data_IF_491766365266
#
_entry.id   IF_491766365266
#
_cell.length_a   1.000
_cell.length_b   1.000
_cell.length_c   1.000
_cell.angle_alpha   90.00
_cell.angle_beta   90.00
_cell.angle_gamma   90.00
#
_symmetry.space_group_name_H-M   'P 1'
#
loop_
_entity.id
_entity.type
_entity.pdbx_description
1 polymer ?
#
# COMPACT_ATOMS: atom_id res chain seq x y z
N UNK A 1 -13.79 12.77 -11.08
CA UNK A 1 -14.66 11.49 -11.71
C UNK A 1 -15.18 11.18 -12.74
N UNK A 2 -15.72 12.36 -13.32
CA UNK A 2 -16.64 12.44 -14.82
C UNK A 2 -15.27 11.76 -15.96
N UNK A 3 -14.28 12.64 -15.80
CA UNK A 3 -12.94 12.29 -16.64
C UNK A 3 -12.73 10.73 -16.62
N UNK A 4 -12.91 10.32 -15.52
CA UNK A 4 -12.85 8.46 -15.46
C UNK A 4 -13.60 7.56 -15.49
N UNK A 5 -15.03 8.21 -16.08
CA UNK A 5 -16.50 7.73 -16.79
C UNK A 5 -16.44 6.68 -18.12
N UNK A 6 -14.81 7.38 -18.48
CA UNK A 6 -15.03 5.84 -19.93
C UNK A 6 -14.18 4.54 -19.61
N UNK A 7 -13.69 4.70 -18.57
CA UNK A 7 -12.91 3.59 -18.21
C UNK A 7 -13.23 2.49 -16.87
N UNK A 8 -13.10 1.51 -16.76
CA UNK A 8 -13.85 0.16 -16.14
C UNK A 8 -12.94 0.56 -14.68
N UNK A 9 -12.46 1.61 -14.38
CA UNK A 9 -11.48 1.16 -12.74
C UNK A 9 -13.10 1.52 -11.89
N UNK A 10 -12.58 1.07 -10.87
CA UNK A 10 -13.54 0.96 -9.61
C UNK A 10 -13.65 2.70 -9.38
N UNK A 11 -14.92 3.02 -8.56
CA UNK A 11 -14.95 4.03 -8.35
C UNK A 11 -14.30 4.61 -6.98
N UNK A 12 -13.63 3.65 -5.97
CA UNK A 12 -12.98 3.84 -4.84
C UNK A 12 -11.59 4.64 -5.26
N UNK A 13 -10.90 3.40 -6.62
CA UNK A 13 -9.85 3.90 -6.95
C UNK A 13 -9.79 5.65 -7.52
N UNK A 14 -10.68 5.71 -8.14
CA UNK A 14 -10.82 7.21 -8.95
C UNK A 14 -10.74 8.03 -7.76
N UNK A 15 -11.30 7.77 -7.10
CA UNK A 15 -11.73 8.75 -5.49
C UNK A 15 -9.98 8.93 -4.97
N UNK A 16 -9.63 7.90 -4.82
CA UNK A 16 -8.47 7.57 -3.42
C UNK A 16 -7.07 8.55 -4.99
N UNK A 17 -7.36 8.00 -6.18
CA UNK A 17 -6.04 9.09 -6.83
C UNK A 17 -6.63 10.25 -6.71
N UNK A 18 -8.15 10.87 -7.02
CA UNK A 18 -8.16 12.05 -7.13
C UNK A 18 -7.59 12.66 -5.33
N UNK A 19 -8.01 12.28 -4.41
CA UNK A 19 -7.22 12.44 -3.32
C UNK A 19 -5.89 12.83 -3.08
N UNK A 20 -5.23 11.91 -3.81
CA UNK A 20 -3.68 12.12 -3.96
C UNK A 20 -3.55 12.63 -4.85
N UNK A 21 -3.64 13.42 -5.84
CA UNK A 21 -3.61 14.70 -6.34
C UNK A 21 -3.61 16.07 -5.98
N UNK A 22 -4.56 15.57 -5.46
CA UNK A 22 -4.72 16.83 -4.73
C UNK A 22 -3.79 17.62 -3.32
N UNK A 23 -3.41 16.24 -2.96
CA UNK A 23 -2.31 16.32 -1.93
C UNK A 23 -1.18 16.77 -2.70
N UNK A 24 -0.94 16.13 -3.41
CA UNK A 24 0.60 16.40 -5.03
C UNK A 24 0.18 18.21 -5.18
N UNK A 25 -0.95 18.31 -5.38
CA UNK A 25 -0.93 19.84 -5.49
C UNK A 25 -1.08 20.84 -4.58
N UNK A 26 -1.08 20.72 -3.64
CA UNK A 26 -1.50 21.70 -2.48
C UNK A 26 0.14 21.64 -1.48
N UNK A 27 0.63 20.46 -1.51
CA UNK A 27 1.96 20.17 -1.11
C UNK A 27 1.57 20.32 0.82
N UNK A 28 3.12 20.81 0.84
CA UNK A 28 3.44 20.95 2.09
C UNK A 28 2.73 22.54 2.88
N UNK A 29 2.05 23.14 2.01
CA UNK A 29 1.89 24.94 2.59
C UNK A 29 -0.02 24.75 3.16
N UNK A 30 -0.47 23.81 3.13
CA UNK A 30 -2.15 23.17 3.36
C UNK A 30 -1.60 21.93 4.21
N UNK A 31 -2.18 22.25 5.39
CA UNK A 31 -2.66 21.20 6.23
C UNK A 31 -2.96 20.85 7.30
N UNK A 32 -4.10 20.19 8.04
CA UNK A 32 -5.10 20.67 8.94
C UNK A 32 -4.16 20.88 10.30
N UNK A 33 -4.43 22.22 10.71
CA UNK A 33 -3.90 22.61 12.01
C UNK A 33 -4.71 22.22 13.11
N UNK A 34 -4.11 20.88 13.34
CA UNK A 34 -3.94 20.37 14.45
C UNK A 34 -2.61 20.56 16.02
N UNK A 35 -3.03 21.50 16.84
CA UNK A 35 -1.39 21.55 17.76
C UNK A 35 -0.78 20.96 18.06
N UNK A 36 0.52 21.33 17.78
CA UNK A 36 1.67 20.48 17.87
C UNK A 36 1.86 19.60 16.95
N UNK A 37 1.02 19.17 16.07
CA UNK A 37 0.82 17.96 15.71
C UNK A 37 0.22 17.84 14.30
N UNK A 38 0.84 19.21 13.35
CA UNK A 38 -0.13 19.24 12.32
C UNK A 38 0.00 18.23 11.11
N UNK A 39 -1.44 18.16 10.72
CA UNK A 39 -1.77 16.91 9.68
C UNK A 39 -1.55 17.35 7.94
N UNK A 40 -0.20 17.29 7.95
CA UNK A 40 -0.14 16.96 6.50
C UNK A 40 -1.24 16.26 5.40
N UNK A 41 -1.57 17.20 3.69
CA UNK A 41 -2.35 15.86 3.22
C UNK A 41 -1.53 15.09 2.36
N UNK A 42 -0.23 14.88 2.98
CA UNK A 42 0.33 13.93 2.10
C UNK A 42 -0.11 12.14 2.27
N UNK A 43 -0.12 11.51 1.05
CA UNK A 43 -0.91 10.26 1.15
C UNK A 43 -0.17 8.87 0.91
N UNK A 44 -0.13 7.82 1.31
CA UNK A 44 0.48 6.76 1.03
C UNK A 44 -0.53 5.94 0.85
N UNK A 45 -1.07 5.82 -0.50
CA UNK A 45 -2.18 4.86 -1.07
C UNK A 45 -1.59 3.26 -2.14
N UNK A 46 -2.49 2.88 -1.82
CA UNK A 46 -2.21 1.37 -2.25
C UNK A 46 -3.03 0.34 -3.07
N UNK A 47 -3.61 0.51 -4.27
CA UNK A 47 -4.94 0.05 -4.72
C UNK A 47 -4.42 -1.62 -5.01
N UNK A 48 -5.33 -2.30 -4.40
CA UNK A 48 -5.38 -3.44 -3.82
C UNK A 48 -6.33 -4.41 -4.91
N UNK A 49 -6.22 -5.47 -5.65
CA UNK A 49 -7.25 -6.21 -6.84
C UNK A 49 -6.61 -6.91 -6.88
N UNK A 50 -7.00 -7.68 -7.92
CA UNK A 50 -6.58 -9.13 -8.23
C UNK A 50 -6.45 -8.48 -10.26
N UNK A 51 -5.21 -8.92 -10.47
CA UNK A 51 -4.39 -8.73 -11.60
C UNK A 51 -6.26 -8.82 -12.66
N UNK A 52 -5.99 -7.62 -13.77
CA UNK A 52 -7.35 -7.44 -14.76
C UNK A 52 -8.09 -7.07 -14.46
N UNK A 53 -8.97 -7.51 -12.86
CA UNK A 53 -10.49 -7.08 -12.94
C UNK A 53 -10.63 -5.44 -13.06
N UNK A 54 -9.86 -4.48 -11.95
CA UNK A 54 -10.76 -3.40 -12.09
C UNK A 54 -9.47 -2.45 -12.10
N UNK A 55 -8.89 -2.42 -13.42
CA UNK A 55 -8.14 -1.62 -14.11
C UNK A 55 -6.68 -1.05 -13.43
N UNK A 56 -6.73 -0.87 -12.10
CA UNK A 56 -5.69 -0.49 -11.19
C UNK A 56 -4.78 0.76 -11.70
N UNK A 57 -4.12 0.11 -12.24
CA UNK A 57 -2.95 0.85 -13.64
C UNK A 57 -3.26 1.28 -14.33
N UNK A 58 -4.83 1.69 -14.60
CA UNK A 58 -5.53 2.18 -15.71
C UNK A 58 -5.80 3.51 -15.06
N UNK A 59 -5.87 3.16 -13.58
CA UNK A 59 -6.16 4.58 -12.53
C UNK A 59 -4.85 5.68 -12.43
N UNK A 60 -4.03 5.12 -12.01
CA UNK A 60 -2.53 5.46 -11.59
C UNK A 60 -2.35 6.23 -12.96
N UNK A 61 -2.41 5.55 -13.81
CA UNK A 61 -2.03 6.06 -15.86
C UNK A 61 -3.04 7.75 -15.93
N UNK A 62 -4.15 7.60 -15.69
CA UNK A 62 -4.64 8.54 -16.43
C UNK A 62 -4.63 9.53 -15.19
N UNK A 63 -3.91 9.89 -14.30
CA UNK A 63 -4.33 10.48 -12.66
C UNK A 63 -2.61 10.86 -13.32
N UNK A 64 -1.71 10.28 -13.64
CA UNK A 64 -0.08 10.67 -13.94
C UNK A 64 -0.40 11.10 -14.69
N UNK A 65 -1.05 11.16 -16.10
CA UNK A 65 -1.05 12.33 -17.26
C UNK A 65 -1.51 13.15 -16.71
N UNK A 66 -2.82 13.65 -16.16
CA UNK A 66 -3.24 14.52 -15.77
C UNK A 66 -2.22 15.47 -14.99
N UNK A 67 -1.45 15.29 -14.06
CA UNK A 67 -0.19 15.44 -13.69
C UNK A 67 0.75 15.99 -14.01
N UNK A 68 1.64 14.98 -14.86
CA UNK A 68 2.62 14.42 -15.42
C UNK A 68 3.30 16.26 -16.41
N UNK A 69 2.77 17.13 -16.26
CA UNK A 69 3.16 18.41 -17.18
C UNK A 69 3.39 19.43 -16.64
N UNK A 70 2.83 19.38 -15.15
CA UNK A 70 3.12 20.63 -13.78
C UNK A 70 3.83 20.04 -12.44
N UNK A 71 3.66 18.52 -12.44
CA UNK A 71 4.56 18.18 -11.43
C UNK A 71 5.39 16.79 -11.51
N UNK A 72 6.80 16.98 -10.89
CA UNK A 72 7.66 15.72 -11.42
C UNK A 72 7.12 14.45 -10.47
N UNK A 73 7.07 13.32 -11.24
CA UNK A 73 5.92 12.37 -10.78
C UNK A 73 7.46 11.55 -10.72
N UNK A 74 7.57 10.59 -9.91
CA UNK A 74 8.23 8.99 -9.75
C UNK A 74 8.14 7.98 -10.35
N UNK A 75 7.93 7.64 -11.32
CA UNK A 75 7.29 6.42 -12.26
C UNK A 75 7.93 4.84 -12.07
N UNK A 76 9.97 5.29 -11.37
CA UNK A 76 10.50 4.03 -12.14
C UNK A 76 11.08 3.34 -10.48
N UNK A 77 11.67 2.74 -10.90
CA UNK A 77 12.44 1.61 -9.82
C UNK A 77 13.79 2.84 -8.97
N UNK A 78 13.19 2.63 -8.30
CA UNK A 78 14.49 3.44 -7.07
C UNK A 78 14.67 2.96 -5.99
N UNK A 79 16.21 3.45 -5.56
CA UNK A 79 17.03 2.75 -4.42
C UNK A 79 16.33 3.35 -3.47
N UNK A 80 16.36 3.26 -2.03
CA UNK A 80 16.34 3.90 -0.91
C UNK A 80 17.69 5.37 -0.78
N UNK A 81 18.41 4.69 -1.45
CA UNK A 81 20.02 5.72 -1.35
C UNK A 81 19.76 6.83 -2.61
N UNK A 82 18.94 6.39 -3.92
CA UNK A 82 18.54 7.44 -4.85
C UNK A 82 17.81 7.69 -4.50
N UNK A 83 16.64 8.02 -3.58
CA UNK A 83 15.85 8.58 -3.01
C UNK A 83 16.47 9.61 -2.27
N UNK A 84 17.15 9.42 -0.89
CA UNK A 84 17.77 10.05 -0.45
C UNK A 84 18.45 11.18 -0.72
N UNK A 85 19.42 11.06 -1.83
CA UNK A 85 19.79 11.78 -3.05
C UNK A 85 19.12 13.14 -3.77
N UNK A 86 17.90 12.37 -4.01
CA UNK A 86 16.89 13.30 -4.91
C UNK A 86 16.46 14.34 -3.93
N UNK A 87 15.89 13.90 -2.70
CA UNK A 87 15.54 14.69 -1.65
C UNK A 87 16.34 16.11 -1.50
N UNK A 88 17.58 15.45 -1.18
CA UNK A 88 18.64 16.01 -1.00
C UNK A 88 18.88 17.75 -2.19
N UNK A 89 19.07 16.73 -3.56
CA UNK A 89 18.94 17.90 -4.45
C UNK A 89 18.00 18.86 -4.82
N UNK A 90 16.66 18.27 -4.40
CA UNK A 90 15.66 18.99 -4.59
C UNK A 90 15.79 20.14 -3.47
N UNK A 91 15.87 19.61 -2.22
CA UNK A 91 15.95 20.33 -1.03
C UNK A 91 16.97 21.89 -1.14
N UNK A 92 18.21 21.06 -1.49
CA UNK A 92 19.00 22.18 -2.14
C UNK A 92 18.53 23.55 -3.20
N UNK A 93 17.45 23.01 -4.05
CA UNK A 93 17.87 23.82 -5.20
C UNK A 93 16.21 24.17 -4.54
N UNK A 94 15.19 24.13 -3.62
CA UNK A 94 13.84 24.41 -4.06
C UNK A 94 13.28 25.03 -2.49
N UNK A 95 14.48 24.74 -1.73
CA UNK A 95 14.37 24.29 0.43
C UNK A 95 13.04 23.47 0.68
N UNK A 96 12.54 22.60 -0.49
CA UNK A 96 11.93 21.90 0.70
C UNK A 96 12.00 20.35 -0.20
N UNK A 97 12.31 19.52 0.38
CA UNK A 97 12.65 17.79 0.20
C UNK A 97 10.87 17.08 -0.65
N UNK A 98 10.49 17.56 -2.03
CA UNK A 98 9.51 16.75 -1.79
C UNK A 98 9.33 16.05 -2.86
N UNK A 99 8.64 15.06 -3.16
CA UNK A 99 8.99 13.59 -4.08
C UNK A 99 7.40 13.64 -3.80
N UNK A 100 6.66 12.88 -5.21
CA UNK A 100 5.28 12.32 -5.96
C UNK A 100 5.75 10.89 -6.57
N UNK A 101 5.33 10.00 -6.00
CA UNK A 101 5.43 8.13 -6.49
C UNK A 101 4.30 7.99 -7.08
N UNK A 102 4.22 8.09 -8.45
CA UNK A 102 2.61 7.47 -8.99
C UNK A 102 3.47 6.30 -9.90
N UNK A 103 3.17 5.11 -9.29
CA UNK A 103 3.74 3.55 -9.73
C UNK A 103 2.76 2.49 -9.85
N UNK A 104 2.51 1.96 -11.08
CA UNK A 104 1.49 1.23 -11.32
C UNK A 104 1.60 -0.53 -10.95
N UNK A 105 2.92 -0.64 -10.27
CA UNK A 105 3.59 -2.24 -9.57
C UNK A 105 3.99 -1.37 -8.77
N UNK A 106 3.73 -2.07 -7.04
CA UNK A 106 4.57 -1.60 -6.18
C UNK A 106 5.97 -2.39 -5.70
N UNK A 107 5.99 -3.43 -6.49
CA UNK A 107 7.20 -4.49 -6.50
C UNK A 107 8.28 -3.69 -6.59
N UNK A 108 8.24 -3.05 -7.26
CA UNK A 108 8.90 -1.84 -8.31
C UNK A 108 10.41 -0.95 -7.24
N UNK A 109 9.24 -0.46 -6.54
CA UNK A 109 10.05 0.15 -4.95
C UNK A 109 10.23 -0.57 -3.64
N UNK A 110 9.53 -1.72 -3.58
CA UNK A 110 9.89 -2.45 -2.41
C UNK A 110 10.51 -3.68 -2.50
N UNK A 111 10.78 -4.20 -4.00
CA UNK A 111 11.77 -5.11 -4.07
C UNK A 111 11.10 -6.43 -3.97
N UNK A 112 12.06 -7.46 -4.23
CA UNK A 112 11.44 -8.96 -3.73
C UNK A 112 13.00 -9.70 -2.80
N UNK A 113 13.95 -8.75 -2.31
CA UNK A 113 15.37 -9.39 -2.17
C UNK A 113 15.43 -8.35 -1.03
N UNK A 114 16.71 -9.00 -0.27
CA UNK A 114 17.13 -7.83 0.85
C UNK A 114 17.63 -6.70 0.79
N UNK A 115 18.38 -6.23 -0.10
CA UNK A 115 18.47 -4.83 -0.62
C UNK A 115 18.03 -3.62 -0.40
N UNK A 116 16.04 -3.92 -0.91
CA UNK A 116 15.22 -3.00 -0.93
C UNK A 116 14.42 -3.31 0.35
N UNK A 117 15.07 -4.05 1.74
CA UNK A 117 13.96 -4.30 2.84
C UNK A 117 14.49 -2.96 3.50
N UNK A 118 15.01 -1.75 3.61
CA UNK A 118 15.09 -0.50 4.16
C UNK A 118 14.23 0.31 3.32
N UNK A 119 13.77 0.10 2.12
CA UNK A 119 12.57 1.24 1.95
C UNK A 119 11.24 1.25 2.95
N UNK A 120 10.78 0.35 3.11
CA UNK A 120 9.52 0.91 4.31
C UNK A 120 9.72 1.04 5.57
N UNK A 121 10.95 1.34 5.63
CA UNK A 121 11.22 2.15 6.77
C UNK A 121 12.15 3.55 6.06
N UNK A 122 12.33 3.53 5.53
CA UNK A 122 12.75 5.18 5.05
C UNK A 122 11.51 5.74 4.65
N UNK A 123 10.58 5.36 3.85
CA UNK A 123 9.48 5.95 3.63
C UNK A 123 8.52 6.36 5.20
N UNK A 124 8.47 4.95 6.05
CA UNK A 124 7.61 5.60 7.47
C UNK A 124 8.51 6.52 7.88
N UNK A 125 9.86 6.43 7.95
CA UNK A 125 10.21 8.07 7.99
C UNK A 125 9.91 9.61 7.87
N UNK A 126 9.96 9.47 6.36
CA UNK A 126 9.66 10.87 5.12
C UNK A 126 7.81 11.04 5.71
N UNK A 127 7.27 9.99 6.14
CA UNK A 127 5.92 10.09 5.63
C UNK A 127 5.35 10.94 6.87
N UNK A 128 6.28 11.32 8.04
CA UNK A 128 5.68 12.22 9.40
C UNK A 128 6.36 13.46 8.53
N UNK A 129 7.09 14.39 7.71
CA UNK A 129 6.87 14.69 7.05
C UNK A 129 7.81 16.25 7.75
N UNK A 130 9.10 15.50 8.64
CA UNK A 130 9.92 16.51 9.11
C UNK A 130 10.12 18.03 8.36
N UNK A 131 10.28 19.14 9.41
CA UNK A 131 10.65 20.55 8.75
C UNK A 131 11.99 20.40 8.72
N UNK A 132 12.96 19.65 9.55
CA UNK A 132 14.48 19.19 8.96
C UNK A 132 14.87 17.72 9.35
N UNK A 133 15.31 17.10 8.40
CA UNK A 133 16.05 15.61 8.87
C UNK A 133 17.32 15.68 7.84
N UNK A 134 18.02 14.76 8.44
CA UNK A 134 19.30 14.29 7.96
C UNK A 134 19.51 12.80 7.55
N UNK A 135 20.02 12.89 7.21
CA UNK A 135 21.19 11.31 6.65
C UNK A 135 22.66 11.00 5.99
N UNK A 136 22.80 10.04 6.83
CA UNK A 136 24.44 9.89 6.30
C UNK A 136 24.68 9.92 5.15
N UNK A 137 25.21 10.44 4.55
CA UNK A 137 26.02 10.52 2.69
C UNK A 137 27.19 9.82 2.57
N UNK A 138 27.71 10.25 1.75
CA UNK A 138 28.96 9.28 1.01
C UNK A 138 30.48 10.47 1.67
N UNK A 139 31.35 9.64 1.56
CA UNK A 139 32.40 10.31 1.89
C UNK A 139 32.95 12.08 0.93
N UNK A 140 31.93 11.96 -0.44
CA UNK A 140 32.10 12.91 -0.94
C UNK A 140 31.01 13.96 -0.80
N UNK A 141 29.68 13.18 -0.73
CA UNK A 141 28.35 14.19 -0.52
C UNK A 141 28.21 14.81 0.79
N UNK A 142 28.97 14.59 1.94
CA UNK A 142 28.50 14.61 3.28
C UNK A 142 27.17 14.03 3.68
N UNK A 143 26.44 15.03 4.57
CA UNK A 143 25.58 14.66 5.19
C UNK A 143 24.65 15.00 4.41
N UNK A 144 23.68 14.39 4.24
CA UNK A 144 22.24 14.96 3.46
C UNK A 144 21.14 15.35 4.09
N UNK A 145 20.96 16.44 3.47
CA UNK A 145 19.88 17.32 4.37
C UNK A 145 18.84 18.03 4.08
N UNK A 146 17.53 17.26 4.41
CA UNK A 146 16.13 17.35 3.80
C UNK A 146 15.38 18.30 4.64
N UNK A 147 15.22 19.80 3.80
CA UNK A 147 14.35 20.73 4.35
C UNK A 147 12.51 20.56 4.32
N UNK A 148 11.68 20.73 5.07
CA UNK A 148 10.10 20.78 4.88
C UNK A 148 10.17 19.45 3.71
N UNK A 149 10.21 18.25 4.43
CA UNK A 149 10.28 17.19 3.93
C UNK A 149 8.48 16.79 3.64
N UNK A 150 8.29 16.45 2.17
CA UNK A 150 6.99 16.34 2.04
C UNK A 150 6.65 15.13 0.97
N UNK A 151 6.64 13.88 0.99
CA UNK A 151 6.45 12.69 0.24
C UNK A 151 5.20 12.24 0.27
N UNK A 152 4.76 12.04 -1.07
CA UNK A 152 3.10 11.44 -1.58
C UNK A 152 3.42 9.95 -2.50
N UNK A 153 2.33 8.85 -1.94
CA UNK A 153 3.10 7.90 -2.92
C UNK A 153 1.50 7.24 -3.08
N UNK A 154 1.02 6.77 -4.26
CA UNK A 154 0.64 6.22 -5.43
C UNK A 154 0.94 5.04 -6.05
N UNK A 155 0.37 4.00 -5.27
CA UNK A 155 0.62 2.82 -6.05
C UNK A 155 -0.40 1.66 -6.15
N UNK A 156 0.08 0.46 -6.82
CA UNK A 156 -1.33 -0.36 -6.83
C UNK A 156 -0.37 -1.96 -7.15
N UNK A 157 -1.09 -3.06 -6.17
CA UNK A 157 -0.90 -4.77 -6.01
C UNK A 157 -1.60 -5.54 -6.32
N UNK A 158 -1.03 -6.53 -6.09
CA UNK A 158 -2.05 -7.73 -6.17
C UNK A 158 -2.55 -8.14 -4.58
N UNK A 159 -3.44 -8.70 -4.01
CA UNK A 159 -3.52 -9.19 -2.46
C UNK A 159 -2.64 -10.14 -2.24
N UNK A 160 -2.27 -11.14 -3.10
CA UNK A 160 -1.71 -12.31 -2.86
C UNK A 160 0.05 -12.08 -3.44
N UNK A 161 0.73 -10.83 -3.73
CA UNK A 161 2.04 -10.37 -3.50
C UNK A 161 1.69 -9.73 -2.22
N UNK A 162 0.88 -8.77 -2.01
CA UNK A 162 0.57 -7.67 -0.51
C UNK A 162 1.35 -8.65 0.41
N UNK A 163 0.52 -9.59 0.89
CA UNK A 163 0.30 -10.38 1.68
C UNK A 163 1.83 -11.36 2.07
N UNK A 164 2.53 -11.52 0.89
CA UNK A 164 3.70 -12.06 0.82
C UNK A 164 4.61 -11.15 1.13
N UNK A 165 4.45 -9.84 1.19
CA UNK A 165 5.76 -8.40 1.02
C UNK A 165 5.79 -8.08 2.52
N UNK A 166 4.57 -7.48 2.95
CA UNK A 166 4.08 -6.80 3.88
C UNK A 166 4.43 -8.28 4.96
N UNK A 167 5.48 -8.60 5.95
CA UNK A 167 5.44 -9.95 7.21
C UNK A 167 5.40 -8.95 8.22
N UNK A 168 5.78 -9.47 9.18
CA UNK A 168 4.90 -9.32 10.29
C UNK A 168 6.00 -8.04 11.04
N UNK A 169 7.36 -7.99 10.44
CA UNK A 169 7.98 -6.98 10.64
C UNK A 169 7.93 -5.88 9.76
N UNK A 170 7.11 -5.60 8.85
CA UNK A 170 7.22 -4.23 8.12
C UNK A 170 5.55 -3.86 8.89
N UNK A 171 4.54 -4.65 9.12
CA UNK A 171 3.36 -3.99 9.92
C UNK A 171 4.08 -3.65 11.30
N UNK A 172 4.75 -3.97 12.11
CA UNK A 172 5.30 -3.91 13.15
C UNK A 172 6.36 -2.11 13.07
N UNK A 173 6.98 -2.41 12.06
CA UNK A 173 7.86 -1.22 11.66
C UNK A 173 6.52 0.32 11.64
N UNK A 174 5.72 -0.27 11.09
CA UNK A 174 4.82 1.23 11.37
C UNK A 174 4.71 1.65 9.49
N UNK A 175 5.08 0.78 8.68
CA UNK A 175 4.72 1.31 7.26
C UNK A 175 3.53 1.32 7.20
N UNK A 176 2.28 -0.25 7.46
CA UNK A 176 1.24 -0.11 7.18
C UNK A 176 0.48 0.67 7.96
N UNK A 177 0.65 1.20 9.03
CA UNK A 177 -0.32 2.18 9.48
C UNK A 177 -0.38 3.21 9.22
N UNK A 178 0.62 3.67 8.13
CA UNK A 178 0.55 4.76 7.08
C UNK A 178 -0.26 4.46 5.81
N UNK A 179 -0.19 3.91 5.64
CA UNK A 179 -1.13 3.28 4.23
C UNK A 179 -2.60 3.07 4.34
N UNK A 180 -2.99 3.59 3.12
CA UNK A 180 -4.32 3.51 2.72
C UNK A 180 -4.69 2.51 1.28
N UNK A 181 -5.18 1.30 2.57
CA UNK A 181 -4.74 0.01 1.66
C UNK A 181 -6.33 0.32 0.67
N UNK A 182 -6.85 0.63 -0.65
CA UNK A 182 -8.20 0.25 -1.22
C UNK A 182 -8.19 -0.95 -1.94
N UNK A 183 -8.86 -1.33 -1.13
CA UNK A 183 -9.44 -2.71 -1.53
C UNK A 183 -10.55 -2.98 -2.36
N UNK A 184 -10.92 -3.28 -3.73
CA UNK A 184 -11.63 -2.82 -4.62
C UNK A 184 -11.91 -3.61 -5.85
N UNK A 185 -13.10 -4.85 -6.21
CA UNK A 185 -12.74 -5.67 -6.83
C UNK A 185 -13.90 -5.36 -8.02
N UNK A 186 -14.70 -4.49 -7.64
CA UNK A 186 -15.94 -4.15 -8.17
C UNK A 186 -15.40 -2.84 -9.17
N UNK A 187 -15.47 -3.31 -10.46
CA UNK A 187 -15.75 -2.13 -11.83
C UNK A 187 -16.89 -1.61 -11.52
N UNK A 188 -16.88 -0.13 -12.17
CA UNK A 188 -18.03 0.95 -12.10
C UNK A 188 -18.78 0.54 -13.18
N UNK A 189 -18.28 -0.32 -14.17
CA UNK A 189 -19.52 -0.48 -15.28
C UNK A 189 -18.42 -1.12 -15.89
N UNK A 190 -19.20 -2.05 -17.47
CA UNK A 190 -18.41 -2.57 -18.59
C UNK A 190 -18.22 -1.69 -19.52
N UNK A 191 -17.36 -1.99 -20.43
CA UNK A 191 -17.27 -1.29 -21.62
C UNK A 191 -16.01 -1.82 -22.45
N UNK A 192 -16.57 -2.73 -23.04
CA UNK A 192 -16.39 -3.88 -24.38
C UNK A 192 -15.13 -2.66 -25.08
N UNK A 193 -15.70 -1.81 -25.87
CA UNK A 193 -15.18 -0.75 -26.32
C UNK A 193 -15.40 0.66 -26.09
N UNK A 194 -14.58 1.20 -25.36
CA UNK A 194 -14.00 2.64 -24.73
C UNK A 194 -14.47 3.77 -25.99
N UNK A 195 -15.09 4.52 -25.76
CA UNK A 195 -15.14 5.66 -26.87
C UNK A 195 -13.81 7.02 -26.09
N UNK A 196 -13.56 7.56 -27.14
CA UNK A 196 -12.57 8.56 -27.27
C UNK A 196 -13.11 9.76 -26.04
N UNK A 197 -11.81 10.24 -25.17
CA UNK A 197 -12.38 11.28 -24.49
C UNK A 197 -12.54 12.41 -25.55
N UNK A 198 -13.32 13.73 -25.10
CA UNK A 198 -13.55 14.67 -25.72
C UNK A 198 -12.25 15.21 -25.70
N UNK A 199 -11.85 16.35 -26.66
CA UNK A 199 -10.22 17.23 -26.55
C UNK A 199 -10.69 18.32 -25.35
N UNK A 200 -9.85 18.64 -24.87
CA UNK A 200 -9.87 19.44 -23.91
C UNK A 200 -10.19 18.74 -22.11
N UNK A 201 -10.53 17.47 -22.51
CA UNK A 201 -11.11 17.07 -20.81
C UNK A 201 -10.40 17.11 -19.96
N UNK A 202 -8.71 16.45 -20.15
CA UNK A 202 -7.76 16.61 -19.53
C UNK A 202 -7.59 18.11 -19.21
N UNK A 203 -7.22 18.98 -20.55
CA UNK A 203 -7.01 20.08 -19.91
C UNK A 203 -7.73 20.66 -18.53
N UNK A 204 -9.24 20.58 -18.78
CA UNK A 204 -9.96 20.88 -17.84
C UNK A 204 -10.25 20.33 -16.38
N UNK A 205 -10.10 19.45 -16.85
CA UNK A 205 -9.81 18.74 -14.94
C UNK A 205 -8.29 19.08 -14.40
N UNK A 206 -7.62 19.47 -15.04
CA UNK A 206 -6.09 19.74 -14.64
C UNK A 206 -6.50 21.53 -14.03
N UNK A 207 -6.99 22.15 -14.99
CA UNK A 207 -7.13 23.56 -14.55
C UNK A 207 -8.10 23.82 -13.61
N UNK A 208 -9.45 23.12 -13.26
CA UNK A 208 -10.07 22.91 -12.36
C UNK A 208 -8.90 22.48 -10.81
N UNK A 209 -8.36 21.89 -11.19
CA UNK A 209 -7.18 21.03 -9.63
C UNK A 209 -6.17 22.16 -9.51
N UNK A 210 -5.72 22.88 -10.63
CA UNK A 210 -5.39 24.38 -10.26
C UNK A 210 -5.60 25.30 -9.29
N UNK A 211 -6.35 26.02 -9.93
CA UNK A 211 -7.49 26.66 -9.71
C UNK A 211 -8.08 26.00 -8.01
N UNK A 212 -8.42 24.91 -7.88
CA UNK A 212 -8.23 24.62 -6.06
C UNK A 212 -7.27 24.48 -5.45
N UNK A 213 -6.63 24.04 -6.09
CA UNK A 213 -5.41 24.23 -5.21
C UNK A 213 -4.37 25.75 -5.02
N UNK A 214 -4.47 26.96 -6.05
CA UNK A 214 -4.30 27.42 -5.36
C UNK A 214 -5.42 28.57 -4.52
N UNK A 215 -6.35 28.29 -4.50
CA UNK A 215 -7.27 28.70 -3.83
C UNK A 215 -7.09 27.96 -2.15
N UNK A 216 -6.45 27.11 -2.18
CA UNK A 216 -6.51 25.93 -0.64
C UNK A 216 -5.06 27.08 -0.35
N UNK A 217 -4.26 26.96 -0.84
CA UNK A 217 -2.67 27.53 -0.88
C UNK A 217 -2.58 29.09 -0.60
N UNK A 218 -3.71 29.57 -1.02
CA UNK A 218 -4.22 31.16 -0.45
C UNK A 218 -4.67 30.84 0.46
N UNK A 219 -5.45 29.88 1.37
CA UNK A 219 -5.81 30.27 2.85
C UNK A 219 -4.91 29.67 3.39
N UNK A 220 -4.03 28.42 3.19
CA UNK A 220 -3.07 27.77 4.03
C UNK A 220 -3.31 26.30 4.78
N UNK A 221 -2.88 26.63 6.64
CA UNK A 221 -3.69 26.27 7.33
C UNK A 221 -4.98 25.81 7.61
N UNK A 222 -5.87 24.64 7.23
CA UNK A 222 -7.18 24.12 8.02
C UNK A 222 -7.42 24.05 9.37
N UNK A 223 -8.00 25.14 9.21
CA UNK A 223 -9.14 24.49 10.99
C UNK A 223 -10.23 23.40 11.20
N UNK A 224 -10.19 23.63 12.47
CA UNK A 224 -11.46 22.40 12.33
C UNK A 224 -12.25 23.61 12.83
N UNK A 225 -13.98 23.11 12.83
CA UNK A 225 -14.71 24.05 13.43
C UNK A 225 -14.99 23.89 14.88
N UNK A 226 -16.12 24.41 15.80
CA UNK A 226 -16.24 24.04 16.78
C UNK A 226 -17.17 22.86 16.77
N UNK A 227 -18.35 22.71 16.23
CA UNK A 227 -19.03 21.76 15.43
C UNK A 227 -18.49 20.19 15.35
N UNK A 228 -17.47 20.59 14.55
CA UNK A 228 -16.76 19.42 13.84
C UNK A 228 -15.69 18.93 14.92
N UNK A 229 -14.75 19.62 15.70
CA UNK A 229 -14.07 19.41 16.94
C UNK A 229 -14.80 18.44 17.91
N UNK A 230 -16.01 18.66 18.59
CA UNK A 230 -16.84 18.35 19.13
C UNK A 230 -17.43 16.81 18.67
N UNK A 231 -17.76 16.45 17.53
CA UNK A 231 -17.97 15.25 16.57
C UNK A 231 -16.55 14.24 16.86
N UNK A 232 -15.32 14.96 16.22
CA UNK A 232 -14.03 14.16 16.30
C UNK A 232 -13.61 13.81 17.68
N UNK A 233 -13.62 14.56 18.40
CA UNK A 233 -13.37 14.26 19.85
C UNK A 233 -14.54 13.08 20.43
N UNK A 234 -15.77 13.26 20.02
CA UNK A 234 -16.54 11.95 20.67
C UNK A 234 -16.48 10.52 19.99
N UNK A 235 -15.93 11.09 18.53
CA UNK A 235 -15.71 9.62 18.10
C UNK A 235 -13.85 8.96 18.73
N UNK A 236 -12.85 9.84 18.86
CA UNK A 236 -12.12 9.16 18.81
C UNK A 236 -12.18 8.88 20.42
N UNK A 237 -12.71 9.42 21.17
CA UNK A 237 -13.01 8.69 22.74
C UNK A 237 -13.73 7.29 22.54
N UNK A 238 -14.44 7.25 21.61
CA UNK A 238 -15.77 5.92 21.74
C UNK A 238 -14.92 4.73 20.91
N UNK A 239 -13.41 5.14 20.45
CA UNK A 239 -12.63 3.60 19.59
C UNK A 239 -12.97 2.54 20.32
N UNK A 240 -12.84 1.30 19.24
CA UNK A 240 -13.25 0.28 20.61
C UNK A 240 -11.45 0.04 19.86
N UNK A 241 -10.80 -0.29 20.92
CA UNK A 241 -9.20 -0.95 20.67
C UNK A 241 -9.17 -2.42 19.91
N UNK A 242 -8.69 -2.97 19.30
CA UNK A 242 -8.56 -4.05 18.42
C UNK A 242 -7.20 -4.67 18.89
N UNK A 243 -7.30 -6.16 19.58
CA UNK A 243 -5.83 -7.12 20.02
C UNK A 243 -4.93 -7.46 18.66
N UNK A 244 -6.14 -7.54 17.42
CA UNK A 244 -4.92 -7.90 16.34
C UNK A 244 -4.21 -7.01 15.62
N UNK A 245 -3.39 -7.18 15.61
CA UNK A 245 -1.90 -6.59 15.10
C UNK A 245 -1.81 -5.64 14.08
N UNK A 246 -2.52 -6.01 12.97
CA UNK A 246 -2.65 -5.11 11.73
C UNK A 246 -3.59 -3.98 12.11
N UNK A 247 -4.95 -4.00 12.51
CA UNK A 247 -6.02 -3.61 13.20
C UNK A 247 -5.51 -2.66 13.99
N UNK A 248 -4.81 -3.25 15.00
CA UNK A 248 -4.16 -2.17 16.14
C UNK A 248 -3.25 -1.04 15.57
N UNK A 249 -2.57 -1.72 15.01
CA UNK A 249 -1.49 -0.53 14.01
C UNK A 249 -2.21 0.47 13.18
N UNK A 250 -3.25 -0.08 12.53
CA UNK A 250 -3.78 0.82 11.74
C UNK A 250 -4.67 2.28 12.58
N UNK A 251 -5.35 1.05 13.47
CA UNK A 251 -6.22 2.20 14.67
C UNK A 251 -5.10 3.15 15.26
N UNK A 252 -3.87 3.06 15.28
CA UNK A 252 -2.75 4.08 15.89
C UNK A 252 -2.50 5.36 14.77
N UNK A 253 -3.41 5.42 13.79
CA UNK A 253 -2.82 6.81 12.84
C UNK A 253 -4.31 6.72 12.38
N UNK A 254 -5.34 6.20 12.63
CA UNK A 254 -6.64 6.45 11.89
C UNK A 254 -7.52 7.76 12.28
N UNK A 255 -7.20 8.24 12.97
CA UNK A 255 -7.27 9.78 13.16
C UNK A 255 -6.95 10.76 12.48
N UNK A 256 -5.00 10.69 12.35
CA UNK A 256 -4.67 11.03 11.44
C UNK A 256 -5.26 11.43 9.56
N UNK A 257 -5.50 9.85 9.41
CA UNK A 257 -6.05 9.43 8.04
C UNK A 257 -7.72 10.23 8.35
N UNK A 258 -8.68 10.43 9.49
CA UNK A 258 -9.44 10.65 8.70
C UNK A 258 -9.40 12.67 8.94
N UNK A 259 -8.55 13.47 9.51
CA UNK A 259 -8.12 14.61 9.80
C UNK A 259 -8.32 14.68 8.11
N UNK A 260 -6.77 13.81 7.58
CA UNK A 260 -6.38 14.25 6.50
C UNK A 260 -7.76 14.09 5.11
N UNK A 261 -8.43 13.48 4.93
CA UNK A 261 -9.16 13.30 4.31
C UNK A 261 -10.68 14.18 4.45
N UNK A 262 -10.88 14.48 5.55
CA UNK A 262 -11.21 15.68 6.04
C UNK A 262 -11.38 16.92 5.59
N UNK A 263 -9.39 17.60 5.68
CA UNK A 263 -9.11 18.59 5.02
C UNK A 263 -9.20 18.28 3.19
N UNK A 264 -9.26 17.24 2.61
CA UNK A 264 -9.24 17.12 1.08
C UNK A 264 -10.65 17.74 0.75
N UNK A 265 -11.58 16.82 1.52
CA UNK A 265 -12.73 17.10 1.05
C UNK A 265 -13.53 18.68 1.58
N UNK A 266 -13.26 19.25 2.63
CA UNK A 266 -13.25 20.56 2.85
C UNK A 266 -12.46 21.92 1.77
N UNK A 267 -11.10 21.33 1.41
CA UNK A 267 -10.86 21.74 0.21
C UNK A 267 -11.71 21.86 -1.07
N UNK A 268 -11.65 20.53 -1.27
CA UNK A 268 -12.82 20.25 -2.44
C UNK A 268 -14.47 20.91 -2.66
N UNK A 269 -14.74 20.99 -1.30
CA UNK A 269 -16.42 21.70 -1.59
C UNK A 269 -16.37 23.14 -1.49
N UNK A 270 -15.27 24.02 -1.06
CA UNK A 270 -14.29 24.96 -1.10
C UNK A 270 -14.61 25.77 0.46
N UNK A 271 -15.38 24.99 0.96
CA UNK A 271 -15.11 25.52 2.53
C UNK A 271 -13.74 26.18 3.52
N UNK A 272 -12.98 25.26 3.09
CA UNK A 272 -11.65 25.81 3.86
C UNK A 272 -11.33 25.37 5.61
N UNK A 273 -12.53 24.90 5.66
CA UNK A 273 -12.93 24.47 7.14
C UNK A 273 -13.13 22.91 7.47
N UNK A 274 -12.84 22.62 8.53
CA UNK A 274 -13.38 20.76 8.85
C UNK A 274 -14.56 21.17 9.55
N UNK A 275 -15.60 20.44 8.93
CA UNK A 275 -17.03 20.51 9.87
C UNK A 275 -17.48 19.23 10.02
N UNK A 276 -18.91 19.39 10.68
CA UNK A 276 -18.99 18.11 11.74
C UNK A 276 -19.40 16.68 10.35
N UNK A 277 -20.28 17.79 9.21
CA UNK A 277 -19.91 16.68 7.78
C UNK A 277 -19.09 16.10 7.53
N UNK A 278 -18.08 16.78 7.28
CA UNK A 278 -16.53 16.19 6.88
C UNK A 278 -16.20 15.18 7.69
N UNK A 279 -16.40 15.59 9.08
CA UNK A 279 -15.64 14.10 9.91
C UNK A 279 -16.66 13.18 9.51
N UNK A 280 -18.28 13.52 9.59
CA UNK A 280 -19.12 12.48 9.58
C UNK A 280 -18.59 11.22 7.96
N UNK A 281 -18.43 12.05 7.29
CA UNK A 281 -17.99 11.11 6.00
C UNK A 281 -16.42 10.52 6.13
N UNK A 282 -16.11 11.16 6.46
CA UNK A 282 -14.20 11.17 6.96
C UNK A 282 -14.72 9.88 7.68
N UNK A 283 -14.74 9.68 8.78
CA UNK A 283 -14.72 8.70 9.61
C UNK A 283 -15.41 7.17 9.04
N UNK A 284 -16.20 7.52 8.04
CA UNK A 284 -17.27 6.26 7.27
C UNK A 284 -16.50 5.67 6.48
N UNK A 285 -15.32 6.36 5.52
CA UNK A 285 -15.22 6.06 4.38
C UNK A 285 -13.68 5.98 4.94
N UNK A 286 -12.99 6.37 6.25
CA UNK A 286 -11.44 5.24 6.33
C UNK A 286 -12.46 4.21 7.29
N UNK A 287 -13.10 3.97 7.91
CA UNK A 287 -13.81 2.62 8.40
C UNK A 287 -14.11 1.54 7.70
N UNK A 288 -14.36 2.31 6.23
CA UNK A 288 -14.10 1.01 4.84
C UNK A 288 -13.28 0.60 4.81
N UNK A 289 -12.43 1.71 4.91
CA UNK A 289 -10.88 1.01 4.46
C UNK A 289 -10.37 0.24 5.39
N UNK A 290 -10.48 0.52 6.64
CA UNK A 290 -9.96 -0.50 7.18
C UNK A 290 -10.51 -1.51 7.55
N UNK A 291 -11.72 -2.40 6.98
CA UNK A 291 -12.57 -2.84 6.94
C UNK A 291 -12.21 -4.21 5.97
N UNK A 292 -12.09 -2.89 4.52
CA UNK A 292 -11.29 -3.66 3.55
C UNK A 292 -9.34 -4.03 3.71
N UNK A 293 -8.76 -2.99 4.61
CA UNK A 293 -7.41 -3.73 4.63
C UNK A 293 -7.12 -4.64 5.54
N UNK A 294 -8.61 -4.66 6.75
CA UNK A 294 -8.74 -6.39 7.48
C UNK A 294 -8.64 -7.47 7.16
N UNK A 295 -9.59 -7.11 5.54
CA UNK A 295 -9.91 -8.19 4.87
C UNK A 295 -8.65 -8.90 4.26
N UNK A 296 -7.70 -7.94 3.75
CA UNK A 296 -6.22 -8.75 2.99
C UNK A 296 -5.19 -9.59 4.50
N UNK A 297 -5.36 -8.40 5.10
CA UNK A 297 -4.14 -8.95 6.42
C UNK A 297 -4.43 -9.51 7.56
N UNK A 298 -5.73 -9.86 7.94
CA UNK A 298 -6.29 -10.32 8.95
C UNK A 298 -6.23 -11.96 8.91
N UNK A 299 -6.24 -12.10 10.46
CA UNK A 299 -5.77 -13.99 10.33
C UNK A 299 -5.52 -14.68 9.30
N UNK A 300 -7.26 -15.25 9.13
CA UNK A 300 -7.50 -15.92 7.95
C UNK A 300 -6.63 -16.16 6.60
N UNK A 301 -6.95 -15.11 5.97
CA UNK A 301 -6.57 -14.64 4.95
C UNK A 301 -5.10 -14.76 4.58
N UNK A 302 -4.27 -13.73 5.52
CA UNK A 302 -2.80 -13.68 5.77
C UNK A 302 -2.04 -14.88 5.48
N UNK A 303 -2.68 -15.82 6.73
CA UNK A 303 -2.11 -17.85 6.70
C UNK A 303 -2.59 -18.15 5.19
N UNK A 304 -3.60 -18.10 4.99
CA UNK A 304 -3.51 -18.76 3.88
C UNK A 304 -2.69 -18.22 2.44
N UNK A 305 -2.58 -17.01 2.34
CA UNK A 305 -1.80 -16.39 1.33
C UNK A 305 -0.24 -16.84 1.50
N UNK A 306 -0.08 -16.49 2.87
CA UNK A 306 1.64 -17.30 3.23
C UNK A 306 1.60 -18.14 2.85
N UNK A 307 0.83 -19.64 3.28
CA UNK A 307 0.87 -21.12 3.13
C UNK A 307 0.71 -21.15 1.38
N UNK A 308 -0.25 -20.66 0.88
CA UNK A 308 -0.10 -20.98 -1.07
C UNK A 308 1.18 -20.09 -1.95
N UNK A 309 1.88 -18.96 -1.40
CA UNK A 309 3.05 -18.49 -1.51
C UNK A 309 4.04 -19.34 -1.29
N UNK A 310 3.76 -20.12 0.05
CA UNK A 310 4.92 -20.95 0.59
C UNK A 310 5.21 -22.51 -0.40
N UNK A 311 4.05 -22.74 -0.75
CA UNK A 311 3.69 -24.22 -1.05
C UNK A 311 4.46 -24.22 -2.60
N UNK A 312 4.80 -22.84 -3.73
CA UNK A 312 5.23 -22.86 -4.89
C UNK A 312 6.46 -22.86 -4.67
N UNK A 313 7.00 -22.35 -3.51
CA UNK A 313 8.66 -22.36 -3.49
C UNK A 313 8.83 -23.80 -2.88
N UNK A 314 8.21 -24.34 -1.88
CA UNK A 314 8.77 -25.50 -1.01
C UNK A 314 8.34 -26.61 -2.98
N UNK A 315 7.64 -26.70 -3.73
CA UNK A 315 7.25 -27.08 -4.87
C UNK A 315 8.37 -26.98 -5.53
N UNK A 316 9.27 -25.78 -5.83
CA UNK A 316 10.07 -25.81 -6.88
C UNK A 316 11.43 -26.40 -6.43
N UNK A 317 11.93 -26.20 -5.33
CA UNK A 317 12.69 -26.82 -4.34
C UNK A 317 12.84 -28.53 -4.30
N UNK A 318 11.66 -28.74 -4.24
CA UNK A 318 11.04 -30.80 -3.97
C UNK A 318 11.63 -31.00 -5.87
N UNK A 319 11.32 -30.12 -7.09
CA UNK A 319 11.71 -30.43 -7.96
C UNK A 319 13.10 -30.46 -8.05
N UNK A 320 13.69 -29.11 -7.93
CA UNK A 320 15.19 -29.02 -8.22
C UNK A 320 15.54 -30.43 -7.37
N UNK A 321 15.35 -31.02 -6.13
CA UNK A 321 16.07 -31.89 -5.88
C UNK A 321 15.95 -33.68 -6.02
N UNK A 322 15.06 -33.26 -7.30
CA UNK A 322 14.91 -34.80 -8.09
C UNK A 322 14.39 -35.74 -7.54
N UNK A 323 15.13 -36.88 -8.01
CA UNK A 323 14.99 -38.42 -7.36
C UNK A 323 15.74 -38.36 -5.90
N UNK A 324 16.84 -37.60 -5.83
CA UNK A 324 17.50 -37.78 -4.73
C UNK A 324 16.62 -37.42 -3.26
N UNK A 325 15.56 -36.65 -3.22
CA UNK A 325 15.03 -35.96 -2.79
C UNK A 325 15.70 -35.03 -1.39
N UNK A 326 14.97 -34.37 -0.67
CA UNK A 326 15.51 -33.38 0.27
C UNK A 326 15.81 -33.82 2.00
N UNK A 327 16.52 -33.34 2.81
CA UNK A 327 16.17 -33.21 4.14
C UNK A 327 15.05 -32.35 4.76
N UNK A 328 14.41 -32.84 5.50
CA UNK A 328 13.35 -32.09 6.48
C UNK A 328 14.61 -30.82 6.81
N UNK A 329 15.44 -31.08 7.35
CA UNK A 329 16.30 -30.06 8.30
C UNK A 329 16.94 -28.91 6.97
N UNK A 330 17.47 -29.39 5.74
CA UNK A 330 17.33 -28.58 4.23
C UNK A 330 17.03 -28.15 3.74
N UNK A 331 15.93 -28.36 3.59
CA UNK A 331 13.85 -27.43 3.51
C UNK A 331 13.80 -27.18 4.35
N UNK A 332 13.67 -27.04 5.23
CA UNK A 332 13.05 -26.20 6.48
C UNK A 332 13.85 -25.05 6.33
N UNK A 333 15.55 -24.98 6.23
CA UNK A 333 16.90 -24.23 5.99
C UNK A 333 16.33 -23.14 4.84
N UNK A 334 15.87 -23.69 3.69
CA UNK A 334 15.67 -23.11 2.75
C UNK A 334 14.27 -22.13 2.06
N UNK A 335 13.32 -22.81 3.52
CA UNK A 335 11.77 -22.14 3.76
C UNK A 335 11.60 -21.05 4.88
N UNK A 336 12.70 -21.15 5.82
CA UNK A 336 12.28 -20.07 6.93
C UNK A 336 12.47 -18.59 6.95
N UNK A 337 12.29 -18.45 5.80
CA UNK A 337 12.31 -17.09 5.85
C UNK A 337 10.98 -16.86 5.10
N UNK A 338 9.96 -17.62 5.10
CA UNK A 338 8.60 -17.39 4.13
C UNK A 338 7.65 -18.31 5.15
N UNK A 339 7.89 -19.71 5.65
CA UNK A 339 7.17 -20.82 6.45
C UNK A 339 8.14 -20.72 7.98
N UNK A 340 7.18 -20.41 8.86
CA UNK A 340 7.62 -21.48 10.07
C UNK A 340 7.31 -23.13 10.21
N UNK A 341 7.96 -23.50 11.73
CA UNK A 341 7.64 -25.29 11.67
C UNK A 341 6.77 -25.65 10.80
N UNK A 342 5.74 -25.13 11.64
CA UNK A 342 4.04 -25.08 11.90
C UNK A 342 3.41 -25.78 10.80
N UNK A 343 3.74 -24.36 10.02
CA UNK A 343 3.44 -24.08 8.68
C UNK A 343 3.94 -25.18 7.67
N UNK A 344 5.42 -25.14 7.35
CA UNK A 344 5.98 -25.98 6.96
C UNK A 344 5.03 -27.55 6.46
N UNK A 345 5.39 -27.83 8.26
CA UNK A 345 5.22 -29.35 8.50
C UNK A 345 3.57 -29.48 8.09
N UNK A 346 2.58 -28.61 8.27
CA UNK A 346 0.87 -28.66 8.06
C UNK A 346 0.98 -29.15 6.24
N UNK A 347 1.97 -28.25 5.60
CA UNK A 347 2.10 -27.97 4.52
C UNK A 347 2.61 -29.30 3.69
N UNK A 348 3.45 -29.62 4.10
CA UNK A 348 4.12 -30.94 3.95
C UNK A 348 3.47 -32.35 4.08
N UNK A 349 2.53 -32.48 5.00
CA UNK A 349 1.30 -32.69 5.51
C UNK A 349 0.36 -33.23 4.21
N UNK A 350 0.02 -31.62 3.31
CA UNK A 350 -1.22 -31.55 2.70
C UNK A 350 -1.16 -31.95 1.52
N UNK A 351 0.27 -32.01 1.35
CA UNK A 351 1.62 -32.27 0.16
C UNK A 351 1.15 -33.63 -0.16
N UNK A 352 1.54 -34.57 0.82
CA UNK A 352 1.51 -36.42 0.96
C UNK A 352 0.37 -36.24 0.59
N UNK A 353 -1.07 -35.65 1.65
CA UNK A 353 -2.07 -36.39 1.18
C UNK A 353 -3.06 -36.21 -0.19
N UNK A 354 -2.22 -35.54 -0.61
CA UNK A 354 -2.82 -35.01 -2.38
C UNK A 354 -1.52 -36.19 -3.02
N UNK A 355 -0.98 -36.62 -2.81
CA UNK A 355 0.01 -37.51 -3.23
C UNK A 355 0.89 -36.85 -4.55
N UNK A 356 1.14 -35.54 -3.82
CA UNK A 356 2.09 -34.72 -4.53
C UNK A 356 3.92 -35.00 -4.19
N UNK A 357 3.90 -35.40 -2.52
CA UNK A 357 5.43 -36.02 -2.22
C UNK A 357 5.24 -37.27 -1.34
N UNK A 358 6.03 -37.90 -1.33
CA UNK A 358 6.54 -39.35 -0.73
C UNK A 358 7.19 -38.59 0.36
N UNK A 359 7.18 -39.09 1.96
CA UNK A 359 7.78 -38.82 3.04
C UNK A 359 8.13 -40.45 3.37
N UNK A 360 9.88 -39.96 3.70
CA UNK A 360 10.66 -41.26 3.84
C UNK A 360 11.16 -41.33 5.08
N UNK A 361 11.34 -42.37 6.44
CA UNK A 361 11.89 -41.83 7.37
C UNK A 361 13.46 -42.27 7.40
N UNK A 362 14.43 -41.41 7.91
CA UNK A 362 15.59 -42.18 7.91
C UNK A 362 16.04 -41.86 9.35
N UNK A 363 17.23 -42.82 9.61
CA UNK A 363 17.86 -42.89 11.20
C UNK A 363 17.88 -41.99 11.91
N UNK A 364 17.97 -40.44 11.24
CA UNK A 364 17.93 -39.22 11.78
C UNK A 364 17.05 -38.18 10.67
N UNK A 365 15.73 -37.63 11.28
CA UNK A 365 14.67 -37.25 10.79
C UNK A 365 14.04 -37.67 9.14
N UNK A 366 13.34 -37.03 8.59
CA UNK A 366 12.76 -37.20 7.75
C UNK A 366 13.22 -36.44 6.08
N UNK A 367 12.80 -37.21 5.36
CA UNK A 367 13.22 -36.62 3.59
C UNK A 367 12.12 -36.83 2.52
N UNK A 368 11.71 -36.10 2.02
CA UNK A 368 11.12 -35.67 0.95
C UNK A 368 10.86 -35.86 -0.54
N UNK A 369 10.60 -36.66 -1.34
CA UNK A 369 10.46 -36.51 -3.29
C UNK A 369 9.43 -36.64 -3.07
N UNK A 370 9.55 -35.54 -4.68
CA UNK A 370 8.65 -34.92 -5.61
C UNK A 370 8.07 -36.24 -5.89
N UNK A 371 6.83 -36.80 -6.45
CA UNK A 371 6.16 -37.56 -7.28
C UNK A 371 6.03 -37.04 -8.76
N UNK A 372 5.29 -37.88 -9.89
CA UNK A 372 5.16 -36.98 -10.71
C UNK A 372 3.81 -36.03 -10.82
N UNK A 373 3.05 -36.41 -9.61
CA UNK A 373 1.64 -36.16 -9.57
C UNK A 373 1.89 -34.38 -8.81
N UNK A 374 3.02 -34.27 -8.48
CA UNK A 374 3.46 -32.64 -8.37
C UNK A 374 3.64 -31.52 -9.62
N UNK A 375 4.13 -31.84 -10.76
CA UNK A 375 3.68 -31.32 -11.85
C UNK A 375 2.30 -30.90 -12.62
N UNK A 376 1.56 -32.03 -11.94
CA UNK A 376 0.21 -31.81 -12.89
C UNK A 376 -0.93 -31.32 -11.76
N UNK A 377 -0.49 -30.85 -10.71
CA UNK A 377 -1.36 -29.96 -10.12
C UNK A 377 -1.18 -28.37 -9.99
N UNK A 378 -1.76 -27.92 -10.67
CA UNK A 378 -2.26 -26.43 -11.28
C UNK A 378 -2.50 -25.93 -8.92
N UNK A 379 -1.11 -25.29 -8.94
CA UNK A 379 -0.42 -24.80 -7.87
C UNK A 379 -1.68 -24.67 -6.47
N UNK A 380 -2.47 -24.33 -7.11
CA UNK A 380 -3.79 -23.06 -6.25
C UNK A 380 -4.86 -23.93 -5.73
N UNK A 381 -5.88 -24.28 -6.68
CA UNK A 381 -6.81 -24.61 -6.52
C UNK A 381 -7.35 -25.80 -5.72
N UNK A 382 -7.17 -27.33 -5.82
CA UNK A 382 -6.63 -28.28 -4.84
C UNK A 382 -6.42 -27.94 -3.84
N UNK A 383 -5.33 -27.55 -3.45
CA UNK A 383 -4.43 -27.63 -2.12
C UNK A 383 -5.43 -26.57 -1.24
N UNK A 384 -5.97 -25.35 -1.98
CA UNK A 384 -6.91 -24.33 -0.97
C UNK A 384 -8.27 -25.07 -1.11
N UNK A 385 -8.72 -25.82 -1.62
CA UNK A 385 -9.38 -26.52 -1.67
C UNK A 385 -10.10 -27.80 -0.23
N UNK A 386 -8.60 -28.25 0.01
CA UNK A 386 -8.18 -28.93 1.16
C UNK A 386 -8.35 -28.36 2.25
N UNK A 387 -7.81 -27.42 1.95
CA UNK A 387 -7.48 -26.69 3.52
C UNK A 387 -8.89 -25.84 3.86
N UNK A 388 -9.72 -26.09 2.72
CA UNK A 388 -11.52 -25.64 3.35
C UNK A 388 -12.27 -26.25 4.05
N UNK A 389 -11.68 -27.92 3.77
CA UNK A 389 -12.54 -28.88 4.47
C UNK A 389 -11.92 -29.36 5.78
N UNK A 390 -11.70 -28.36 6.53
CA UNK A 390 -11.59 -28.46 8.12
C UNK A 390 -12.16 -27.79 8.71
N UNK A 391 -13.55 -27.59 8.24
CA UNK A 391 -14.87 -26.75 9.28
C UNK A 391 -15.33 -27.74 10.03
#
# INVERSE_FOLDING_TARGET
>A
MEYMSYTETAYSYDFWCALWALGVGVGRDVYVDRPNTPVYLNWYIILAAEAGITRKSTAISSISDVLGGAYPLLTGKTSPESLELYLHDVSAERGTATAHFAIEELVTILGREGYMSTMPGLLTDLYDCKEIRTSPGTLITGELLHENVYITFLSASTPAWLVTAINPSVIEGGFTSRVIFVVDDNRKRAIAWPKSRAKGDKERVFDRLQQTVEVAQGHGPISISKGGLKKFTNWYSSRATHSDPFQSSFEAREDDHCLRLCGCLAINDGTHEIQSRHIGIGIKIISQIKSGANSLFGGDFSERARIASGLGRVRDILLESGTDGIKHSDLQRRVIRRLDAKELKLLINVMHECGMIQIFKMKRGHMYRATRAIEKFGVTSEVLAKLNLGE
#
